data_IF_715714813742
#
_entry.id   IF_715714813742
#
_cell.length_a   1.000
_cell.length_b   1.000
_cell.length_c   1.000
_cell.angle_alpha   90.00
_cell.angle_beta   90.00
_cell.angle_gamma   90.00
#
_symmetry.space_group_name_H-M   'P 1'
#
loop_
_entity.id
_entity.type
_entity.pdbx_description
1 polymer ?
#
# COMPACT_ATOMS: atom_id res chain seq x y z
N UNK A 1 -6.13 -5.69 -10.85
CA UNK A 1 -5.67 -7.49 -10.19
C UNK A 1 -4.10 -7.03 -9.15
N UNK A 2 -4.31 -7.06 -8.34
CA UNK A 2 -2.99 -6.91 -6.97
C UNK A 2 -2.78 -7.73 -6.60
N UNK A 3 -1.54 -8.37 -7.01
CA UNK A 3 -0.86 -9.82 -6.64
C UNK A 3 -0.68 -9.54 -5.07
N UNK A 4 -1.00 -11.00 -4.23
CA UNK A 4 -0.55 -10.92 -3.38
C UNK A 4 0.51 -12.33 -3.14
N UNK A 5 1.38 -12.00 -3.17
CA UNK A 5 2.56 -13.27 -2.83
C UNK A 5 2.38 -13.88 -1.06
N UNK A 6 1.85 -14.69 -0.90
CA UNK A 6 2.11 -15.52 0.38
C UNK A 6 3.71 -16.10 0.37
N UNK A 7 4.21 -16.13 1.38
CA UNK A 7 6.15 -15.68 1.79
C UNK A 7 6.05 -16.03 3.30
N UNK A 8 6.53 -17.55 3.35
CA UNK A 8 6.46 -17.57 5.03
C UNK A 8 4.63 -17.23 5.25
N UNK A 9 5.08 -16.83 6.74
CA UNK A 9 3.69 -16.47 7.72
C UNK A 9 3.34 -15.12 7.19
N UNK A 10 4.42 -14.65 5.96
CA UNK A 10 3.58 -13.05 5.73
C UNK A 10 2.75 -12.85 4.22
N UNK A 11 2.21 -11.74 4.11
CA UNK A 11 1.90 -11.58 2.48
C UNK A 11 2.65 -10.21 2.28
N UNK A 12 3.26 -10.44 0.63
CA UNK A 12 3.77 -9.18 0.45
C UNK A 12 2.64 -9.00 -0.47
N UNK A 13 2.67 -7.78 -0.91
CA UNK A 13 1.59 -7.21 -1.87
C UNK A 13 2.20 -6.28 -2.77
N UNK A 14 2.23 -6.97 -4.08
CA UNK A 14 2.81 -5.72 -5.43
C UNK A 14 1.51 -4.67 -5.92
N UNK A 15 1.93 -3.75 -5.08
CA UNK A 15 0.81 -2.62 -5.00
C UNK A 15 0.54 -1.92 -6.20
N UNK A 16 1.47 -2.15 -7.30
CA UNK A 16 1.76 -1.16 -8.57
C UNK A 16 1.41 0.55 -8.61
N UNK A 17 0.74 1.03 -9.31
CA UNK A 17 -0.12 2.40 -9.83
C UNK A 17 -1.23 2.75 -8.49
N UNK A 18 -1.78 1.88 -7.56
CA UNK A 18 -2.67 1.95 -6.88
C UNK A 18 -1.95 2.95 -5.32
N UNK A 19 -0.82 2.22 -5.43
CA UNK A 19 0.19 2.74 -4.68
C UNK A 19 1.46 2.80 -4.76
N UNK A 20 1.94 3.90 -5.80
CA UNK A 20 3.34 4.00 -6.36
C UNK A 20 4.52 4.19 -5.12
N UNK A 21 4.24 5.15 -4.17
CA UNK A 21 5.18 5.46 -3.21
C UNK A 21 4.33 5.72 -2.13
N UNK A 22 5.28 6.17 -0.53
CA UNK A 22 4.54 6.23 0.39
C UNK A 22 4.19 7.86 0.51
N UNK A 23 4.04 8.26 -0.22
CA UNK A 23 3.19 9.69 -0.69
C UNK A 23 2.07 9.75 -0.95
N UNK A 24 1.45 8.46 -1.56
CA UNK A 24 0.24 8.21 -1.94
C UNK A 24 -0.49 7.44 -1.22
N UNK A 25 0.02 7.35 0.42
CA UNK A 25 -1.20 6.43 1.21
C UNK A 25 -2.12 7.00 1.65
N UNK A 26 -1.99 8.59 1.90
CA UNK A 26 -3.52 9.43 2.28
C UNK A 26 -4.19 9.16 0.95
N UNK A 27 -5.76 9.19 1.45
CA UNK A 27 -6.16 8.38 0.78
C UNK A 27 -6.61 9.57 -0.68
N UNK A 28 -7.00 10.66 -0.50
CA UNK A 28 -7.07 11.41 -1.44
C UNK A 28 -6.22 11.66 -2.54
N UNK A 29 -4.73 11.06 -2.20
CA UNK A 29 -3.70 10.81 -3.51
C UNK A 29 -4.12 9.80 -4.32
N UNK A 30 -5.11 9.80 -5.40
CA UNK A 30 -4.95 8.81 -6.45
C UNK A 30 -4.28 10.13 -7.50
N UNK A 31 -4.26 8.99 -8.89
CA UNK A 31 -3.55 9.23 -10.00
C UNK A 31 -4.36 9.60 -11.12
N UNK A 32 -3.76 10.35 -11.57
CA UNK A 32 -3.90 11.71 -12.68
C UNK A 32 -4.65 11.06 -14.21
N UNK A 33 -4.14 9.65 -14.06
CA UNK A 33 -4.43 8.81 -15.26
C UNK A 33 -5.96 8.21 -15.11
N UNK A 34 -6.43 8.08 -13.58
CA UNK A 34 -7.25 7.02 -13.08
C UNK A 34 -8.54 7.47 -13.84
N UNK A 35 -9.55 7.03 -14.85
CA UNK A 35 -10.42 7.56 -15.12
C UNK A 35 -12.10 7.26 -14.35
N UNK A 36 -12.05 7.09 -13.23
CA UNK A 36 -12.79 7.09 -12.34
C UNK A 36 -12.46 7.54 -10.60
N UNK A 37 -11.37 8.55 -10.49
CA UNK A 37 -10.89 8.54 -9.24
C UNK A 37 -11.65 8.28 -7.64
N UNK A 38 -13.37 8.49 -7.60
CA UNK A 38 -14.00 8.07 -6.62
C UNK A 38 -14.41 6.11 -6.49
N UNK A 39 -13.68 6.16 -7.33
CA UNK A 39 -13.99 4.36 -7.83
C UNK A 39 -13.01 4.17 -6.99
N UNK A 40 -11.46 4.33 -7.26
CA UNK A 40 -10.48 4.35 -6.39
C UNK A 40 -10.27 4.83 -5.56
N UNK A 41 -10.54 5.59 -5.23
CA UNK A 41 -10.90 6.10 -3.13
C UNK A 41 -11.57 5.44 -2.39
N UNK A 42 -12.44 4.27 -3.06
CA UNK A 42 -13.23 3.65 -2.77
C UNK A 42 -12.89 2.37 -2.46
N UNK A 43 -12.06 2.39 -3.36
CA UNK A 43 -11.61 0.53 -3.19
C UNK A 43 -9.58 0.78 -2.70
N UNK A 44 -8.95 2.06 -2.77
CA UNK A 44 -8.42 1.97 -2.05
C UNK A 44 -7.99 2.22 -0.50
N UNK A 45 -9.42 2.80 -0.08
CA UNK A 45 -9.74 2.62 1.01
C UNK A 45 -9.71 1.18 1.96
N UNK A 46 -10.84 0.89 0.83
CA UNK A 46 -10.86 -0.82 1.48
C UNK A 46 -9.82 -1.78 1.32
N UNK A 47 -9.17 -1.56 0.40
CA UNK A 47 -7.71 -2.13 0.44
C UNK A 47 -6.59 -1.97 1.58
N UNK A 48 -7.00 -0.51 1.84
CA UNK A 48 -5.73 0.05 3.15
C UNK A 48 -5.99 -0.51 4.39
N UNK A 49 -7.17 -0.61 4.53
CA UNK A 49 -8.03 -1.29 5.75
C UNK A 49 -7.65 -2.59 6.07
N UNK A 50 -7.92 -3.18 4.58
CA UNK A 50 -7.80 -4.82 4.84
C UNK A 50 -5.92 -4.98 4.97
N UNK A 51 -5.38 -4.20 4.11
CA UNK A 51 -3.76 -4.42 4.43
C UNK A 51 -3.43 -4.01 5.83
N UNK A 52 -3.86 -3.27 6.75
CA UNK A 52 -3.31 -2.61 8.11
C UNK A 52 -3.86 -4.03 8.85
N UNK A 53 -5.39 -4.51 9.00
CA UNK A 53 -6.16 -5.72 9.60
C UNK A 53 -4.82 -6.26 9.52
N UNK A 54 -4.49 -6.91 8.17
CA UNK A 54 -3.91 -8.47 7.91
C UNK A 54 -2.36 -8.54 8.36
N UNK A 55 -1.56 -7.33 8.51
CA UNK A 55 -0.22 -6.76 8.46
C UNK A 55 0.06 -7.18 7.31
N UNK A 56 -0.60 -6.74 6.04
CA UNK A 56 0.16 -7.07 4.89
C UNK A 56 1.30 -6.07 4.22
N UNK A 57 2.65 -6.60 3.86
CA UNK A 57 3.91 -5.44 3.32
C UNK A 57 3.68 -5.47 1.99
N UNK A 58 2.93 -4.27 2.09
CA UNK A 58 3.46 -3.40 1.09
C UNK A 58 4.50 -3.25 0.05
N UNK A 59 4.63 -3.93 -0.84
CA UNK A 59 5.74 -3.23 -2.12
C UNK A 59 5.77 -2.74 -2.97
N UNK A 60 6.16 -1.13 -3.09
CA UNK A 60 6.20 0.31 -3.59
C UNK A 60 7.23 -0.02 -4.52
N UNK A 61 6.88 -0.52 -6.55
CA UNK A 61 7.77 -0.24 -6.97
C UNK A 61 8.09 0.54 -7.91
N UNK A 62 7.18 1.90 -7.71
CA UNK A 62 7.76 3.75 -7.99
C UNK A 62 8.67 4.13 -7.14
N UNK A 63 8.68 3.86 -5.39
CA UNK A 63 9.10 4.23 -4.44
C UNK A 63 10.71 4.64 -4.87
N UNK A 64 11.30 5.32 -4.88
CA UNK A 64 13.08 5.50 -5.07
C UNK A 64 14.14 4.93 -4.30
N UNK A 65 12.87 5.04 -2.83
CA UNK A 65 13.68 5.15 -1.48
C UNK A 65 13.01 4.20 -0.63
N UNK A 66 11.89 3.77 -0.62
CA UNK A 66 11.33 2.70 0.08
C UNK A 66 10.85 1.86 -0.50
N UNK A 67 11.01 0.30 -0.51
CA UNK A 67 10.93 -0.50 -1.06
C UNK A 67 9.49 -1.33 -0.65
N UNK A 68 9.26 -1.04 0.45
CA UNK A 68 8.33 -2.01 1.48
C UNK A 68 7.94 -1.26 2.68
N UNK A 69 6.72 -0.80 3.01
CA UNK A 69 6.04 0.10 3.70
C UNK A 69 4.98 -1.11 4.44
N UNK A 70 4.62 -0.80 5.66
CA UNK A 70 3.89 -0.92 6.64
C UNK A 70 2.65 -0.25 6.72
N UNK A 71 1.51 0.18 7.14
CA UNK A 71 0.46 1.28 7.15
C UNK A 71 -0.03 1.01 8.83
N UNK A 72 -0.84 2.05 9.29
CA UNK A 72 -1.63 2.16 10.80
C UNK A 72 -2.57 2.73 10.55
N UNK A 73 -3.61 2.42 11.12
CA UNK A 73 -4.83 3.20 11.82
C UNK A 73 -4.54 4.16 12.27
N UNK A 74 -5.12 5.79 12.12
CA UNK A 74 -4.75 6.91 12.72
C UNK A 74 -6.12 7.38 13.05
N UNK A 75 -5.87 8.69 13.96
CA UNK A 75 -7.36 9.56 13.70
C UNK A 75 -7.42 10.49 12.69
N UNK A 76 -6.61 10.70 11.55
CA UNK A 76 -6.40 11.31 9.67
C UNK A 76 -6.68 9.93 8.87
N UNK A 77 -7.50 9.06 9.42
CA UNK A 77 -6.83 7.88 8.55
C UNK A 77 -6.27 6.86 8.26
N UNK A 78 -6.09 6.12 7.68
CA UNK A 78 -4.48 5.25 7.51
C UNK A 78 -3.35 5.79 7.01
N UNK A 79 -2.27 5.83 7.73
CA UNK A 79 -0.99 6.70 7.40
C UNK A 79 0.07 5.12 6.96
N UNK A 80 1.29 6.15 7.21
CA UNK A 80 2.76 5.01 7.18
C UNK A 80 2.69 4.98 8.34
N UNK A 81 3.02 3.63 8.42
CA UNK A 81 3.69 2.79 9.96
C UNK A 81 5.25 3.03 10.00
N UNK A 82 5.85 2.03 8.94
CA UNK A 82 7.14 2.35 8.98
C UNK A 82 7.41 1.64 7.42
N UNK A 83 8.97 2.21 7.13
CA UNK A 83 9.34 1.60 6.01
C UNK A 83 10.55 0.23 5.72
N UNK A 84 10.67 -0.26 5.27
CA UNK A 84 11.77 -1.63 4.77
C UNK A 84 12.22 -1.58 3.40
N UNK A 85 13.42 -2.36 3.40
CA UNK A 85 14.15 -2.94 2.40
C UNK A 85 13.12 -4.49 2.34
N UNK A 86 12.91 -5.13 0.77
CA UNK A 86 12.45 -6.50 0.81
C UNK A 86 12.82 -7.32 1.09
N UNK A 87 14.36 -7.44 1.11
CA UNK A 87 15.50 -8.56 2.45
C UNK A 87 15.49 -8.42 3.56
N UNK A 88 14.41 -7.33 3.97
CA UNK A 88 14.54 -7.49 5.38
C UNK A 88 13.41 -8.64 5.88
N UNK A 89 12.48 -9.05 4.38
CA UNK A 89 11.23 -9.77 4.66
C UNK A 89 11.65 -11.63 3.76
N UNK A 90 12.77 -11.32 3.70
CA UNK A 90 12.94 -12.99 2.74
C UNK A 90 13.93 -13.77 3.43
#
# INVERSE_FOLDING_TARGET
>A
MIPIINYKDQKIVFTADLLPSIGHIPLPYVMGYDTRPLTTLKEKSEFLSLAQEENWILYLEHDPVNECCLVNQTEKGIRLKSTHKLAEFL
#
